data_IF_346023232982
#
_entry.id   IF_346023232982
#
_cell.length_a   1.000
_cell.length_b   1.000
_cell.length_c   1.000
_cell.angle_alpha   90.00
_cell.angle_beta   90.00
_cell.angle_gamma   90.00
#
_symmetry.space_group_name_H-M   'P 1'
#
loop_
_entity.id
_entity.type
_entity.pdbx_description
1 polymer ?
#
# COMPACT_ATOMS: atom_id res chain seq x y z
N UNK A 1 19.96 1.42 28.17
CA UNK A 1 19.46 1.05 26.36
C UNK A 1 18.89 -0.44 25.74
N UNK A 2 17.96 -0.61 25.78
CA UNK A 2 18.00 -2.14 25.11
C UNK A 2 16.95 -1.56 24.29
N UNK A 3 17.63 -2.48 23.41
CA UNK A 3 17.27 -2.55 21.62
C UNK A 3 15.97 -3.55 22.29
N UNK A 4 14.86 -2.76 21.18
CA UNK A 4 13.47 -3.33 21.59
C UNK A 4 13.56 -4.72 20.43
N UNK A 5 13.60 -6.15 21.38
CA UNK A 5 13.92 -7.59 20.59
C UNK A 5 12.70 -7.43 19.62
N UNK A 6 13.59 -7.96 18.27
CA UNK A 6 12.85 -8.20 17.45
C UNK A 6 12.28 -9.79 17.87
N UNK A 7 10.84 -9.54 17.82
CA UNK A 7 9.74 -10.91 17.40
C UNK A 7 9.51 -11.37 16.60
N UNK A 8 9.85 -12.96 16.41
CA UNK A 8 9.23 -13.79 15.90
C UNK A 8 8.77 -13.75 14.32
N UNK A 9 9.81 -13.65 13.81
CA UNK A 9 9.67 -13.64 11.73
C UNK A 9 8.15 -13.29 11.65
N UNK A 10 8.40 -11.90 11.40
CA UNK A 10 6.79 -10.81 10.79
C UNK A 10 7.59 -10.77 9.44
N UNK A 11 6.21 -11.36 8.53
CA UNK A 11 6.33 -11.43 7.48
C UNK A 11 5.92 -10.25 6.45
N UNK A 12 6.53 -9.89 5.76
CA UNK A 12 6.80 -8.69 5.30
C UNK A 12 6.15 -8.44 3.75
N UNK A 13 4.88 -7.25 3.64
CA UNK A 13 4.41 -7.26 2.58
C UNK A 13 3.78 -6.23 1.58
N UNK A 14 3.50 -6.47 0.32
CA UNK A 14 3.45 -5.60 -0.61
C UNK A 14 2.17 -5.26 -0.80
N UNK A 15 1.13 -3.95 -0.45
CA UNK A 15 -0.24 -3.67 -0.80
C UNK A 15 -0.32 -3.12 -2.42
N UNK A 16 -0.54 -3.32 -3.19
CA UNK A 16 -0.91 -2.89 -4.23
C UNK A 16 -2.51 -2.34 -4.63
N UNK A 17 -2.76 -1.11 -5.34
CA UNK A 17 -4.33 -1.03 -5.41
C UNK A 17 -4.60 -0.93 -3.64
N UNK A 18 -3.69 0.02 -2.84
CA UNK A 18 -4.38 -0.35 -1.63
C UNK A 18 -5.35 0.25 -1.10
N UNK A 19 -6.38 1.01 -2.05
CA UNK A 19 -7.20 2.12 -2.09
C UNK A 19 -7.03 2.95 0.37
N UNK A 20 -7.96 2.98 1.10
CA UNK A 20 -8.06 3.02 2.35
C UNK A 20 -7.26 2.33 3.76
N UNK A 21 -6.66 0.86 2.11
CA UNK A 21 -6.39 0.42 3.56
C UNK A 21 -6.97 -0.52 3.96
N UNK A 22 -7.84 -0.68 4.21
CA UNK A 22 -8.78 -2.22 4.72
C UNK A 22 -8.28 -3.22 4.56
N UNK A 23 -7.32 -3.85 3.44
CA UNK A 23 -6.70 -5.18 3.65
C UNK A 23 -5.39 -5.29 4.28
N UNK A 24 -4.44 -4.00 3.99
CA UNK A 24 -3.34 -3.89 4.71
C UNK A 24 -3.68 -3.71 6.50
N UNK A 25 -4.72 -2.93 6.76
CA UNK A 25 -4.84 -3.13 8.41
C UNK A 25 -5.71 -4.80 8.90
N UNK A 26 -6.16 -5.49 8.43
CA UNK A 26 -6.26 -7.28 8.38
C UNK A 26 -5.20 -7.79 8.45
N UNK A 27 -4.02 -7.68 7.25
CA UNK A 27 -2.78 -8.08 7.81
C UNK A 27 -2.01 -7.43 8.91
N UNK A 28 -1.53 -6.38 8.64
CA UNK A 28 -1.03 -5.30 10.01
C UNK A 28 -1.35 -6.08 11.30
N UNK A 29 -3.00 -6.28 11.54
CA UNK A 29 -3.55 -6.69 12.58
C UNK A 29 -3.31 -8.37 13.03
N UNK A 30 -2.88 -9.02 11.36
CA UNK A 30 -2.40 -10.62 11.64
C UNK A 30 -1.11 -10.21 12.04
N UNK A 31 0.08 -9.48 12.24
CA UNK A 31 1.20 -9.37 12.79
C UNK A 31 1.78 -9.46 11.38
N UNK A 32 1.88 -9.14 10.24
CA UNK A 32 2.83 -8.86 9.18
C UNK A 32 3.05 -7.54 9.23
N UNK A 33 4.66 -7.23 8.41
CA UNK A 33 4.79 -6.07 8.21
C UNK A 33 4.61 -5.51 6.82
N UNK A 34 4.19 -4.09 6.87
CA UNK A 34 4.28 -3.22 5.28
C UNK A 34 5.55 -2.95 5.23
N UNK A 35 6.04 -3.16 3.96
CA UNK A 35 6.78 -2.76 3.43
C UNK A 35 6.51 -1.65 2.38
N UNK A 36 5.09 -1.52 1.30
CA UNK A 36 4.93 -0.69 0.42
C UNK A 36 3.33 -0.26 0.17
N UNK A 37 2.87 0.71 0.31
CA UNK A 37 1.21 0.37 0.12
C UNK A 37 1.50 1.60 -1.50
N UNK A 38 1.06 1.26 -2.66
CA UNK A 38 1.22 1.50 -3.72
C UNK A 38 -0.42 2.21 -4.14
N UNK A 39 -1.33 3.50 -4.49
CA UNK A 39 -2.56 3.61 -4.22
C UNK A 39 -2.48 5.30 -5.13
N UNK A 40 -3.48 5.33 -5.96
CA UNK A 40 -3.44 6.30 -7.18
C UNK A 40 -4.00 7.28 -6.60
N UNK A 41 -4.88 7.21 -5.80
CA UNK A 41 -5.91 8.44 -5.17
C UNK A 41 -5.09 9.31 -4.05
N UNK A 42 -4.75 10.22 -3.82
CA UNK A 42 -4.48 11.16 -2.83
C UNK A 42 -4.98 10.55 -1.56
N UNK A 43 -6.92 11.00 -1.72
CA UNK A 43 -6.95 10.77 -0.18
C UNK A 43 -6.74 9.20 0.39
N UNK A 44 -7.11 8.30 -0.58
CA UNK A 44 -6.59 7.21 0.03
C UNK A 44 -5.43 7.14 0.68
N UNK A 45 -4.48 7.74 -0.03
CA UNK A 45 -3.14 7.41 0.18
C UNK A 45 -3.16 8.37 1.36
N UNK A 46 -3.48 9.30 1.94
CA UNK A 46 -3.30 10.36 2.91
C UNK A 46 -3.70 9.38 4.35
N UNK A 47 -5.20 8.55 3.85
CA UNK A 47 -5.55 7.97 4.90
C UNK A 47 -4.49 6.71 5.43
N UNK A 48 -3.86 5.98 4.34
CA UNK A 48 -2.38 4.79 4.70
C UNK A 48 -1.58 5.75 5.53
N UNK A 49 -0.95 6.88 5.25
CA UNK A 49 0.03 7.85 6.11
C UNK A 49 -0.19 8.02 7.26
N UNK A 50 -1.63 8.61 7.38
CA UNK A 50 -2.13 8.44 9.08
C UNK A 50 -2.28 7.02 9.88
N UNK A 51 -2.59 6.35 8.75
CA UNK A 51 -2.33 4.72 9.67
C UNK A 51 -1.01 4.35 9.78
N UNK A 52 0.17 4.53 8.69
CA UNK A 52 1.47 4.23 8.77
C UNK A 52 1.68 5.39 10.42
N UNK A 53 1.31 6.29 10.53
CA UNK A 53 1.50 7.04 11.83
C UNK A 53 0.89 6.63 12.73
N UNK A 54 0.41 6.38 13.00
CA UNK A 54 -0.81 5.42 14.16
C UNK A 54 -0.18 4.20 14.79
N UNK A 55 0.40 3.29 13.15
CA UNK A 55 1.29 2.37 14.24
C UNK A 55 2.59 2.42 14.50
N UNK A 56 3.60 3.44 14.09
CA UNK A 56 4.51 4.23 14.53
C UNK A 56 3.99 4.93 15.82
N UNK A 57 3.48 5.82 16.19
CA UNK A 57 3.08 6.16 17.74
C UNK A 57 2.72 5.04 18.59
N UNK A 58 1.84 4.03 17.97
CA UNK A 58 1.30 2.76 19.04
C UNK A 58 2.69 2.10 19.51
N UNK A 59 3.37 2.00 18.44
CA UNK A 59 4.68 1.15 18.94
C UNK A 59 5.77 2.02 20.29
N UNK A 60 5.63 3.38 19.73
CA UNK A 60 6.44 4.13 20.41
C UNK A 60 5.74 4.45 21.93
N UNK A 61 4.37 3.87 22.73
CA UNK A 61 3.67 4.13 23.03
C UNK A 61 3.38 5.85 23.12
N UNK A 62 3.03 6.39 22.31
CA UNK A 62 3.01 7.71 21.95
C UNK A 62 1.22 8.08 21.47
N UNK A 63 0.43 7.39 21.50
CA UNK A 63 -1.04 7.86 21.24
C UNK A 63 -1.39 8.54 21.22
N UNK A 64 -0.88 9.59 22.12
CA UNK A 64 -1.58 11.16 22.97
C UNK A 64 -1.61 11.54 21.49
N UNK A 65 -0.94 11.79 21.02
CA UNK A 65 -0.41 12.47 19.72
C UNK A 65 -1.35 12.49 18.72
N UNK A 66 -1.77 10.77 18.29
CA UNK A 66 -2.94 10.86 17.53
C UNK A 66 -4.06 10.89 18.19
N UNK A 67 -4.46 10.95 19.28
CA UNK A 67 -5.87 11.42 19.99
C UNK A 67 -6.01 12.86 19.75
N UNK A 68 -5.04 13.44 19.65
CA UNK A 68 -5.04 15.08 19.75
C UNK A 68 -5.39 15.81 18.51
N UNK A 69 -4.74 14.86 16.92
CA UNK A 69 -5.04 14.77 15.92
C UNK A 69 -6.37 14.06 15.34
N UNK A 70 -6.91 13.75 15.83
CA UNK A 70 -8.51 13.10 15.54
C UNK A 70 -9.42 13.76 16.25
N UNK A 71 -8.97 14.31 17.27
CA UNK A 71 -9.67 15.30 17.88
C UNK A 71 -9.89 16.86 17.51
N UNK A 72 -8.81 17.06 16.76
CA UNK A 72 -8.91 18.30 16.13
C UNK A 72 -8.31 19.36 17.00
N UNK A 73 -7.78 18.94 17.84
CA UNK A 73 -6.60 19.99 18.60
C UNK A 73 -5.01 19.83 17.53
N UNK A 74 -4.79 19.11 17.03
CA UNK A 74 -3.62 19.64 16.06
C UNK A 74 -3.67 19.30 14.51
N UNK A 75 -3.25 19.83 13.55
CA UNK A 75 -3.39 19.61 12.42
C UNK A 75 -2.50 18.46 11.20
N UNK A 76 -3.50 18.00 10.54
CA UNK A 76 -2.52 17.00 10.16
C UNK A 76 -1.07 17.13 9.73
N UNK A 77 -0.58 18.51 9.38
CA UNK A 77 1.12 18.75 9.01
C UNK A 77 1.49 18.48 10.84
N UNK A 78 0.95 19.01 11.33
CA UNK A 78 1.69 19.22 12.38
C UNK A 78 1.62 17.66 13.42
N UNK A 79 0.53 16.63 13.20
CA UNK A 79 0.48 14.99 13.06
C UNK A 79 1.24 14.48 12.67
N UNK A 80 2.19 14.68 11.15
CA UNK A 80 2.72 14.24 10.68
C UNK A 80 4.15 14.95 10.70
N UNK A 81 4.89 15.83 11.47
CA UNK A 81 6.27 16.03 11.89
C UNK A 81 6.37 15.51 13.07
N UNK A 82 5.78 14.47 14.12
CA UNK A 82 6.05 13.30 14.55
C UNK A 82 6.41 11.87 14.46
N UNK A 83 5.97 12.04 13.00
CA UNK A 83 6.33 10.46 11.66
C UNK A 83 7.86 10.93 11.17
N UNK A 84 8.64 9.54 11.58
CA UNK A 84 9.82 9.65 10.86
C UNK A 84 9.30 10.03 9.25
N UNK A 85 9.79 10.60 8.39
CA UNK A 85 9.68 10.60 6.85
C UNK A 85 10.18 9.06 6.09
N UNK A 86 11.16 8.83 6.95
CA UNK A 86 11.32 6.91 6.48
C UNK A 86 9.88 5.47 6.77
N UNK A 87 8.77 5.87 7.66
CA UNK A 87 7.91 5.52 7.83
C UNK A 87 7.07 6.08 6.28
N UNK A 88 6.86 7.22 6.32
CA UNK A 88 5.74 8.03 5.55
C UNK A 88 5.93 7.80 3.97
N UNK A 89 7.27 7.27 3.53
CA UNK A 89 8.17 7.06 2.34
C UNK A 89 7.65 5.60 1.72
N UNK A 90 7.15 4.85 3.00
CA UNK A 90 6.04 3.62 2.47
C UNK A 90 4.95 3.50 1.53
N UNK A 91 4.26 4.79 1.37
CA UNK A 91 3.18 5.15 0.95
C UNK A 91 3.47 5.66 -0.37
N UNK A 92 3.00 4.80 -1.49
CA UNK A 92 3.61 5.37 -2.28
C UNK A 92 1.67 6.12 -3.50
N UNK A 93 1.74 7.69 -3.45
CA UNK A 93 0.68 8.26 -4.03
C UNK A 93 1.00 8.17 -5.35
N UNK A 94 0.87 7.08 -6.09
CA UNK A 94 1.48 7.08 -7.66
C UNK A 94 0.69 6.15 -8.47
N UNK A 95 -0.33 6.68 -9.65
CA UNK A 95 -1.00 5.68 -10.64
C UNK A 95 0.06 4.57 -11.28
N UNK A 96 0.00 3.40 -11.05
CA UNK A 96 0.54 2.20 -11.73
C UNK A 96 0.73 2.24 -13.20
N UNK A 97 1.94 2.43 -13.65
CA UNK A 97 1.60 2.02 -15.36
C UNK A 97 3.41 1.64 -15.56
N UNK A 98 3.71 0.85 -16.59
CA UNK A 98 4.88 1.08 -16.86
C UNK A 98 5.78 2.21 -16.93
N UNK A 99 5.14 3.23 -17.41
CA UNK A 99 6.49 4.44 -16.72
C UNK A 99 6.59 4.96 -15.55
N UNK A 100 5.83 4.64 -14.62
CA UNK A 100 6.25 4.78 -13.21
C UNK A 100 6.56 3.31 -12.48
N UNK A 101 6.53 2.38 -12.86
CA UNK A 101 7.11 1.16 -12.82
C UNK A 101 8.26 1.25 -12.12
N UNK A 102 9.42 1.58 -13.02
CA UNK A 102 11.04 1.45 -12.63
C UNK A 102 11.46 2.39 -11.19
N UNK A 103 10.37 3.65 -11.02
CA UNK A 103 10.76 4.05 -9.89
C UNK A 103 9.78 3.13 -9.05
N UNK A 104 8.91 3.05 -8.53
CA UNK A 104 8.55 2.17 -8.07
C UNK A 104 9.53 0.90 -7.15
N UNK A 105 9.94 0.58 -8.43
CA UNK A 105 10.54 -0.56 -8.20
C UNK A 105 11.70 -0.27 -7.40
N UNK A 106 12.53 0.87 -7.92
CA UNK A 106 13.73 1.63 -6.82
C UNK A 106 13.26 2.04 -5.48
N UNK A 107 12.64 2.42 -5.18
CA UNK A 107 12.06 2.86 -3.97
C UNK A 107 11.85 1.65 -3.15
N UNK A 108 10.74 0.72 -3.92
CA UNK A 108 10.91 -0.22 -2.87
C UNK A 108 12.05 -1.00 -2.46
N UNK A 109 12.97 -1.18 -3.33
CA UNK A 109 14.04 -2.02 -3.24
C UNK A 109 15.12 -1.65 -2.23
N UNK A 110 14.91 0.19 -2.30
CA UNK A 110 15.81 1.13 -0.89
C UNK A 110 15.33 0.92 -0.03
N UNK A 111 13.82 0.93 0.29
CA UNK A 111 13.20 0.65 1.55
C UNK A 111 13.11 -0.75 2.25
N UNK A 112 13.54 -1.75 1.24
CA UNK A 112 13.76 -3.37 1.73
C UNK A 112 15.57 -3.14 1.78
N UNK A 113 16.57 -2.37 1.66
CA UNK A 113 18.37 -2.31 2.04
C UNK A 113 17.98 -1.80 3.10
N UNK A 114 17.10 -0.78 3.32
CA UNK A 114 17.35 0.88 4.34
C UNK A 114 16.68 -0.11 5.97
N UNK A 115 15.13 -1.02 5.94
CA UNK A 115 15.03 -1.75 6.31
C UNK A 115 15.68 -3.37 6.95
N UNK A 116 16.61 -3.89 6.18
CA UNK A 116 17.13 -4.84 6.10
C UNK A 116 16.52 -6.25 5.91
N UNK A 117 15.30 -6.10 5.24
CA UNK A 117 14.57 -7.01 4.54
C UNK A 117 15.11 -7.59 3.60
N UNK A 118 15.16 -9.10 3.50
CA UNK A 118 15.48 -9.75 2.57
C UNK A 118 15.03 -10.56 1.29
N UNK A 119 13.27 -10.44 1.59
CA UNK A 119 12.59 -10.64 0.74
C UNK A 119 11.04 -10.38 0.83
N UNK A 120 10.52 -10.28 0.23
CA UNK A 120 9.31 -9.92 0.54
C UNK A 120 8.11 -11.07 0.14
N UNK A 121 7.79 -10.80 1.35
CA UNK A 121 6.58 -12.40 2.22
C UNK A 121 5.28 -12.35 1.27
N UNK A 122 5.04 -11.91 0.97
CA UNK A 122 3.47 -11.54 0.88
C UNK A 122 3.00 -10.13 -0.45
N UNK A 123 2.52 -10.65 -1.71
CA UNK A 123 1.96 -9.54 -2.33
C UNK A 123 0.66 -9.61 -2.25
N UNK A 124 0.18 -8.66 -1.99
CA UNK A 124 -1.92 -8.49 -1.94
C UNK A 124 -2.19 -7.34 -2.57
N UNK A 125 -3.18 -7.78 -3.17
CA UNK A 125 -4.35 -6.33 -3.48
C UNK A 125 -5.28 -6.56 -4.76
N UNK A 126 -5.64 -5.61 -5.20
CA UNK A 126 -6.64 -5.44 -5.85
C UNK A 126 -7.20 -4.57 -7.07
N UNK A 127 -6.49 -4.93 -8.52
CA UNK A 127 -6.40 -4.18 -9.61
C UNK A 127 -7.89 -4.03 -10.04
N UNK A 128 -8.24 -2.97 -10.39
CA UNK A 128 -10.01 -2.43 -10.63
C UNK A 128 -10.03 -3.14 -11.55
N UNK A 129 -11.28 -3.68 -11.47
CA UNK A 129 -11.93 -5.14 -12.53
C UNK A 129 -13.16 -4.48 -13.25
N UNK A 130 -12.34 -3.75 -14.01
CA UNK A 130 -14.06 -3.74 -14.94
C UNK A 130 -14.12 -4.40 -16.46
N UNK A 131 -12.58 -5.46 -16.79
CA UNK A 131 -12.54 -6.20 -17.35
C UNK A 131 -13.80 -7.88 -17.44
N UNK A 132 -13.68 -8.16 -15.86
CA UNK A 132 -14.77 -9.11 -15.53
C UNK A 132 -16.23 -8.96 -15.28
N UNK A 133 -17.07 -7.34 -14.88
CA UNK A 133 -18.19 -7.36 -14.69
C UNK A 133 -19.28 -7.52 -16.14
N UNK A 134 -20.13 -8.31 -15.42
CA UNK A 134 -20.97 -8.98 -16.46
C UNK A 134 -21.65 -7.53 -16.66
N UNK A 135 -21.78 -6.49 -15.85
CA UNK A 135 -22.58 -5.43 -16.02
C UNK A 135 -21.86 -4.21 -16.94
N UNK A 136 -20.33 -3.99 -16.59
CA UNK A 136 -19.65 -3.56 -17.39
C UNK A 136 -19.99 -3.72 -18.97
N UNK A 137 -19.78 -5.52 -19.50
CA UNK A 137 -19.90 -5.80 -20.50
C UNK A 137 -20.79 -5.06 -21.27
N UNK A 138 -22.03 -5.49 -20.56
CA UNK A 138 -23.58 -5.02 -20.88
C UNK A 138 -23.40 -3.69 -21.69
N UNK A 139 -22.94 -2.93 -21.03
CA UNK A 139 -23.15 -1.33 -21.11
C UNK A 139 -21.88 -0.53 -22.57
N UNK A 140 -20.80 -1.53 -22.38
CA UNK A 140 -20.09 -1.06 -23.59
C UNK A 140 -20.68 -0.30 -24.90
N UNK A 141 -21.53 -0.83 -25.27
CA UNK A 141 -22.14 -0.39 -26.76
C UNK A 141 -22.39 1.39 -26.27
N UNK A 142 -22.58 1.80 -25.21
CA UNK A 142 -23.10 2.78 -24.81
C UNK A 142 -21.69 4.11 -24.43
N UNK A 143 -20.55 3.31 -23.71
CA UNK A 143 -19.19 3.98 -23.55
C UNK A 143 -18.69 5.16 -24.51
N UNK A 144 -17.93 5.93 -23.77
CA UNK A 144 -17.21 6.74 -25.00
C UNK A 144 -15.65 5.81 -25.19
N UNK A 145 -15.72 5.60 -23.95
CA UNK A 145 -14.37 3.98 -24.67
C UNK A 145 -14.80 3.08 -24.41
N UNK A 146 -14.50 2.16 -25.83
CA UNK A 146 -14.52 0.64 -25.47
C UNK A 146 -13.97 -0.03 -24.51
N UNK A 147 -14.77 -1.18 -24.14
CA UNK A 147 -14.14 -1.76 -22.61
C UNK A 147 -12.90 -2.91 -23.29
N UNK A 148 -12.39 -2.52 -24.62
CA UNK A 148 -11.47 -3.37 -24.89
C UNK A 148 -10.14 -2.34 -24.51
N UNK A 149 -10.29 -0.89 -24.94
CA UNK A 149 -8.90 0.08 -25.24
C UNK A 149 -9.22 0.46 -23.80
N UNK A 150 -9.47 0.17 -22.55
CA UNK A 150 -9.68 0.20 -21.02
C UNK A 150 -8.11 0.44 -20.52
N UNK A 151 -7.54 1.12 -20.34
CA UNK A 151 -6.13 0.88 -19.85
C UNK A 151 -6.29 0.19 -18.41
N UNK A 152 -7.52 0.50 -17.75
CA UNK A 152 -7.68 -0.84 -16.40
C UNK A 152 -7.03 -2.12 -16.29
N UNK A 153 -7.82 -2.65 -17.89
CA UNK A 153 -7.38 -3.97 -18.31
C UNK A 153 -5.83 -4.60 -18.00
N UNK A 154 -5.48 -3.66 -18.17
CA UNK A 154 -3.48 -4.41 -18.15
C UNK A 154 -3.43 -3.98 -16.85
N UNK A 155 -3.68 -3.60 -15.80
CA UNK A 155 -3.37 -3.34 -13.96
C UNK A 155 -3.06 -4.74 -13.56
N UNK A 156 -3.62 -6.12 -14.05
CA UNK A 156 -3.27 -7.43 -13.68
C UNK A 156 -1.86 -7.40 -13.82
N UNK A 157 -1.47 -6.78 -15.11
CA UNK A 157 -0.17 -7.09 -16.16
C UNK A 157 0.96 -6.86 -14.73
N UNK A 158 0.85 -5.29 -14.29
CA UNK A 158 1.60 -4.72 -14.10
C UNK A 158 1.31 -5.77 -12.70
N UNK A 159 0.42 -6.03 -11.75
CA UNK A 159 0.67 -6.43 -10.69
C UNK A 159 1.64 -7.97 -11.40
N UNK A 160 1.55 -8.72 -12.35
CA UNK A 160 2.37 -9.96 -12.11
C UNK A 160 3.71 -9.52 -12.08
N UNK A 161 4.06 -8.21 -12.87
CA UNK A 161 5.22 -7.82 -12.95
C UNK A 161 5.73 -7.57 -11.30
N UNK A 162 5.47 -7.55 -10.53
CA UNK A 162 5.41 -7.18 -8.61
C UNK A 162 5.63 -8.44 -8.34
N UNK A 163 4.94 -9.79 -9.15
CA UNK A 163 4.73 -11.18 -8.85
C UNK A 163 6.16 -11.41 -9.09
N UNK A 164 6.47 -11.41 -9.97
CA UNK A 164 7.81 -11.76 -11.12
C UNK A 164 9.67 -11.54 -10.42
N UNK A 165 9.75 -9.59 -10.43
CA UNK A 165 10.42 -9.38 -9.37
C UNK A 165 10.66 -9.77 -8.15
N UNK A 166 9.68 -9.98 -7.29
CA UNK A 166 9.92 -10.11 -6.13
C UNK A 166 9.89 -11.06 -5.31
N UNK A 167 8.92 -12.48 -6.19
CA UNK A 167 8.91 -13.73 -6.01
C UNK A 167 8.36 -14.23 -4.87
N UNK A 168 7.35 -13.14 -3.99
CA UNK A 168 6.81 -14.00 -3.17
C UNK A 168 6.04 -15.16 -2.81
N UNK A 169 6.31 -15.72 -1.36
CA UNK A 169 5.93 -16.78 -1.07
C UNK A 169 4.24 -17.05 -1.02
N UNK A 170 3.70 -16.56 -0.88
CA UNK A 170 1.85 -15.77 -1.09
C UNK A 170 1.69 -14.93 -1.94
N UNK A 171 0.53 -14.53 -2.54
CA UNK A 171 0.22 -13.86 -3.39
C UNK A 171 -1.33 -13.78 -3.23
N UNK A 172 -2.01 -12.46 -2.52
CA UNK A 172 -3.55 -12.42 -2.33
C UNK A 172 -4.31 -11.22 -3.01
N UNK A 173 -4.99 -11.73 -4.44
CA UNK A 173 -5.68 -11.17 -5.45
C UNK A 173 -7.18 -10.81 -5.53
N UNK A 174 -7.83 -10.03 -4.82
CA UNK A 174 -8.87 -9.24 -4.91
C UNK A 174 -9.32 -8.61 -5.94
N UNK A 175 -10.51 -9.17 -6.22
CA UNK A 175 -11.75 -8.51 -7.23
C UNK A 175 -12.46 -7.44 -6.55
N UNK A 176 -12.11 -5.86 -7.21
CA UNK A 176 -12.82 -5.30 -6.42
C UNK A 176 -13.80 -4.29 -7.34
#
# INVERSE_FOLDING_TARGET
MERINATTGSYNFIDLFAGAGGLSEGFIQAGFSPVAHVEMNPYAAQTLETRTGYYYLKAQGKLDIYKDYISGKITRDEFLQHIPEEQLQSVFCETMSNETLPRLFENIDRILTQRGIKQVDVIIGGPPCQAYSLVGRAQSKHMETPMSADPRNDLYKLYARFLQKYHPKCLLFMQR
#
